data_IF_584632102948
#
_entry.id   IF_584632102948
#
_cell.length_a   1.000
_cell.length_b   1.000
_cell.length_c   1.000
_cell.angle_alpha   90.00
_cell.angle_beta   90.00
_cell.angle_gamma   90.00
#
_symmetry.space_group_name_H-M   'P 1'
#
loop_
_entity.id
_entity.type
_entity.pdbx_description
1 polymer ?
#
# COMPACT_ATOMS: atom_id res chain seq x y z
N UNK A 1 -46.54 -11.74 64.41
CA UNK A 1 -47.40 -11.97 63.96
C UNK A 1 -48.16 -11.26 62.55
N UNK A 2 -48.68 -12.31 61.90
CA UNK A 2 -48.73 -11.54 60.16
C UNK A 2 -47.93 -11.12 59.24
N UNK A 3 -47.42 -11.48 58.33
CA UNK A 3 -47.67 -12.33 57.10
C UNK A 3 -48.11 -11.14 56.25
N UNK A 4 -47.22 -11.01 54.91
CA UNK A 4 -47.02 -11.62 53.90
C UNK A 4 -47.46 -10.52 52.36
N UNK A 5 -46.73 -10.49 51.77
CA UNK A 5 -46.96 -10.45 49.83
C UNK A 5 -46.24 -10.10 49.10
N UNK A 6 -45.56 -11.11 48.29
CA UNK A 6 -45.47 -10.74 46.78
C UNK A 6 -43.96 -10.00 46.83
N UNK A 7 -42.28 -10.79 46.20
CA UNK A 7 -42.31 -11.06 45.33
C UNK A 7 -42.61 -10.84 43.92
N UNK A 8 -41.15 -9.74 43.78
CA UNK A 8 -40.95 -9.33 41.74
C UNK A 8 -39.31 -10.09 41.70
N UNK A 9 -39.41 -11.03 41.53
CA UNK A 9 -38.52 -12.09 40.13
C UNK A 9 -38.51 -10.73 38.94
N UNK A 10 -37.90 -10.50 38.58
CA UNK A 10 -37.13 -10.58 37.48
C UNK A 10 -35.95 -10.33 36.72
N UNK A 11 -34.95 -10.83 36.33
CA UNK A 11 -34.41 -10.68 34.95
C UNK A 11 -33.58 -9.87 34.55
N UNK A 12 -31.93 -9.54 35.06
CA UNK A 12 -30.62 -9.65 34.81
C UNK A 12 -31.19 -9.93 32.88
N UNK A 13 -30.14 -8.94 32.12
CA UNK A 13 -30.06 -8.84 30.92
C UNK A 13 -29.42 -10.13 29.90
N UNK A 14 -29.91 -10.92 29.34
CA UNK A 14 -28.65 -12.17 29.06
C UNK A 14 -27.90 -11.51 28.26
N UNK A 15 -26.45 -12.02 28.79
CA UNK A 15 -25.30 -11.91 27.86
C UNK A 15 -25.41 -12.52 26.75
N UNK A 16 -25.61 -12.36 25.62
CA UNK A 16 -25.55 -12.96 24.02
C UNK A 16 -24.10 -13.29 24.19
N UNK A 17 -23.77 -14.74 24.46
CA UNK A 17 -22.60 -15.70 24.25
C UNK A 17 -23.32 -16.58 23.61
N UNK A 18 -22.79 -16.27 21.92
CA UNK A 18 -23.23 -17.19 20.96
C UNK A 18 -22.08 -17.25 19.55
N UNK A 19 -21.22 -17.32 19.70
CA UNK A 19 -20.68 -18.36 18.49
C UNK A 19 -20.36 -17.45 17.53
N UNK A 20 -18.96 -16.66 17.74
CA UNK A 20 -18.42 -16.90 16.29
C UNK A 20 -17.15 -17.92 16.28
N UNK A 21 -18.22 -18.99 15.35
CA UNK A 21 -17.54 -19.95 14.96
C UNK A 21 -16.18 -19.68 14.21
N UNK A 22 -14.77 -19.74 14.67
CA UNK A 22 -13.49 -19.81 14.68
C UNK A 22 -13.68 -21.17 13.18
N UNK A 23 -14.63 -21.26 12.08
CA UNK A 23 -14.18 -22.32 11.05
C UNK A 23 -12.80 -22.30 10.48
N UNK A 24 -12.09 -22.79 11.42
CA UNK A 24 -10.33 -23.07 10.37
C UNK A 24 -10.77 -23.93 9.18
N UNK A 25 -10.55 -23.33 8.11
CA UNK A 25 -10.73 -23.95 6.61
C UNK A 25 -9.36 -23.75 6.83
N UNK A 26 -8.56 -25.18 7.17
CA UNK A 26 -7.66 -25.40 6.19
C UNK A 26 -8.38 -26.55 4.86
N UNK A 27 -8.53 -25.92 3.93
CA UNK A 27 -8.70 -26.39 2.14
C UNK A 27 -7.49 -25.97 1.21
N UNK A 28 -6.47 -27.37 1.69
CA UNK A 28 -5.39 -27.48 0.47
C UNK A 28 -6.12 -28.06 -1.10
N UNK A 29 -6.71 -27.00 -1.80
CA UNK A 29 -6.17 -27.48 -3.06
C UNK A 29 -5.32 -26.23 -3.88
N UNK A 30 -4.54 -26.83 -4.56
CA UNK A 30 -3.76 -26.94 -5.23
C UNK A 30 -4.42 -26.61 -6.89
N UNK A 31 -4.86 -25.65 -7.24
CA UNK A 31 -5.17 -25.15 -8.55
C UNK A 31 -4.55 -23.67 -9.16
N UNK A 32 -3.37 -24.50 -10.00
CA UNK A 32 -2.36 -23.82 -10.84
C UNK A 32 -3.83 -23.07 -11.96
N UNK A 33 -3.64 -21.68 -11.79
CA UNK A 33 -4.26 -20.69 -12.42
C UNK A 33 -3.13 -19.86 -13.50
N UNK A 34 -2.79 -20.63 -14.40
CA UNK A 34 -2.24 -19.65 -15.47
C UNK A 34 -3.14 -18.53 -15.67
N UNK A 35 -2.39 -17.03 -15.28
CA UNK A 35 -2.76 -15.99 -15.36
C UNK A 35 -2.05 -15.60 -17.24
N UNK A 36 -3.46 -15.58 -18.00
CA UNK A 36 -3.36 -15.58 -19.28
C UNK A 36 -2.69 -13.56 -19.82
N UNK A 37 -1.94 -13.73 -20.00
CA UNK A 37 -1.56 -12.30 -20.49
C UNK A 37 -2.32 -12.27 -21.97
N UNK A 38 -3.33 -11.27 -22.00
CA UNK A 38 -4.05 -11.28 -23.59
C UNK A 38 -3.19 -10.06 -24.37
N UNK A 39 -3.23 -10.61 -25.30
CA UNK A 39 -1.99 -9.76 -26.69
C UNK A 39 -3.07 -8.41 -27.23
N UNK A 40 -2.54 -7.49 -26.60
CA UNK A 40 -3.01 -6.12 -26.96
C UNK A 40 -3.16 -5.84 -28.87
N UNK A 41 -4.23 -6.37 -29.69
CA UNK A 41 -3.85 -5.93 -31.17
C UNK A 41 -4.31 -4.23 -31.42
N UNK A 42 -3.56 -4.08 -31.62
CA UNK A 42 -4.23 -2.62 -32.42
C UNK A 42 -3.36 -1.99 -33.86
N UNK A 43 -4.17 -1.57 -34.89
CA UNK A 43 -4.15 -1.88 -36.25
C UNK A 43 -3.03 -1.46 -37.13
N UNK A 44 -2.95 -2.26 -38.14
CA UNK A 44 -1.68 -1.55 -39.08
C UNK A 44 -2.59 -0.85 -40.48
N UNK A 45 -2.19 0.04 -40.10
CA UNK A 45 -2.38 0.71 -42.11
C UNK A 45 -1.37 2.15 -42.26
N UNK A 46 -1.16 2.53 -42.99
CA UNK A 46 -0.79 1.95 -44.69
C UNK A 46 0.49 2.28 -45.25
N UNK A 47 0.65 1.52 -46.25
CA UNK A 47 2.01 1.61 -47.80
C UNK A 47 2.05 3.53 -48.02
N UNK A 48 3.20 3.60 -47.80
CA UNK A 48 3.80 4.24 -48.93
C UNK A 48 5.31 4.03 -49.49
N UNK A 49 5.93 3.96 -50.70
CA UNK A 49 6.29 4.07 -51.54
C UNK A 49 7.46 3.84 -52.22
N UNK A 50 7.90 2.64 -52.48
CA UNK A 50 8.93 1.57 -52.77
C UNK A 50 8.77 2.03 -54.19
N UNK A 51 9.67 2.53 -55.07
CA UNK A 51 9.50 3.06 -56.20
C UNK A 51 9.72 1.94 -57.43
N UNK A 52 8.86 1.59 -58.25
CA UNK A 52 9.27 0.75 -59.02
C UNK A 52 10.50 0.47 -59.84
N UNK A 53 11.13 -0.28 -60.26
CA UNK A 53 12.05 -0.57 -61.55
C UNK A 53 11.90 -2.36 -61.69
N UNK A 54 10.90 -2.56 -62.43
CA UNK A 54 11.34 -3.57 -63.03
C UNK A 54 11.89 -5.22 -63.71
N UNK A 55 11.13 -6.16 -63.69
CA UNK A 55 11.77 -7.29 -64.10
C UNK A 55 12.82 -7.57 -65.02
N UNK A 56 13.66 -8.23 -65.00
CA UNK A 56 14.41 -9.01 -65.61
C UNK A 56 14.64 -10.46 -65.47
N UNK A 57 13.61 -11.28 -65.82
CA UNK A 57 14.26 -12.91 -66.01
C UNK A 57 15.66 -13.07 -66.16
N UNK A 58 15.78 -13.84 -65.12
CA UNK A 58 17.05 -14.64 -64.87
C UNK A 58 17.43 -15.55 -66.46
N UNK A 59 18.45 -15.55 -66.86
CA UNK A 59 19.14 -15.48 -67.90
C UNK A 59 20.86 -15.04 -67.58
N UNK A 60 21.76 -16.06 -67.02
CA UNK A 60 23.09 -15.31 -66.87
C UNK A 60 23.99 -14.94 -67.47
N UNK A 61 24.60 -13.53 -66.72
CA UNK A 61 25.31 -12.84 -67.63
C UNK A 61 26.58 -13.70 -66.26
N UNK A 62 27.35 -13.72 -67.24
CA UNK A 62 28.75 -14.16 -66.85
C UNK A 62 30.18 -13.19 -66.29
N UNK A 63 30.56 -13.43 -65.16
CA UNK A 63 31.12 -12.78 -64.36
C UNK A 63 30.75 -11.58 -63.09
N UNK A 64 30.60 -11.66 -62.18
CA UNK A 64 31.96 -11.82 -61.46
C UNK A 64 31.36 -13.54 -60.11
N UNK A 65 32.69 -14.74 -60.04
CA UNK A 65 32.47 -15.60 -59.52
C UNK A 65 32.88 -15.48 -58.09
N UNK A 66 32.13 -14.70 -57.14
CA UNK A 66 32.50 -14.95 -55.98
C UNK A 66 32.95 -16.41 -55.92
N UNK A 67 34.46 -16.24 -54.97
CA UNK A 67 35.60 -17.29 -54.86
C UNK A 67 34.69 -18.13 -53.76
N UNK A 68 33.49 -19.10 -53.96
CA UNK A 68 33.00 -20.08 -53.32
C UNK A 68 34.33 -20.68 -53.00
N UNK A 69 34.73 -20.81 -51.22
CA UNK A 69 35.47 -21.54 -50.75
C UNK A 69 35.08 -22.80 -50.80
N UNK A 70 36.31 -23.28 -51.49
CA UNK A 70 36.37 -24.90 -51.40
C UNK A 70 35.14 -25.70 -50.48
N UNK A 71 34.31 -26.77 -51.16
CA UNK A 71 33.57 -26.99 -50.21
C UNK A 71 33.56 -27.97 -48.59
N UNK A 72 34.89 -28.84 -48.61
CA UNK A 72 35.61 -28.84 -47.93
C UNK A 72 35.35 -27.99 -46.46
N UNK A 73 35.97 -26.90 -47.04
CA UNK A 73 36.43 -25.51 -45.90
C UNK A 73 35.07 -25.02 -45.57
N UNK A 74 33.98 -25.05 -46.78
CA UNK A 74 32.83 -24.42 -46.38
C UNK A 74 32.07 -25.08 -45.22
N UNK A 75 32.09 -26.75 -45.37
CA UNK A 75 31.72 -27.27 -44.05
C UNK A 75 32.51 -27.27 -42.52
N UNK A 76 33.95 -27.17 -43.18
CA UNK A 76 34.63 -26.79 -41.90
C UNK A 76 34.40 -25.31 -41.36
N UNK A 77 33.79 -24.33 -41.97
CA UNK A 77 33.85 -23.01 -41.44
C UNK A 77 31.99 -23.22 -41.04
N UNK A 78 31.28 -23.98 -41.14
CA UNK A 78 30.25 -24.43 -40.60
C UNK A 78 30.50 -24.89 -39.66
N UNK A 79 31.11 -25.72 -39.13
CA UNK A 79 31.27 -26.68 -38.37
C UNK A 79 32.34 -25.92 -37.12
N UNK A 80 32.40 -25.19 -37.57
CA UNK A 80 33.42 -23.86 -36.93
C UNK A 80 32.33 -22.26 -36.00
N UNK A 81 31.47 -22.34 -37.03
CA UNK A 81 30.46 -21.45 -36.80
C UNK A 81 29.38 -22.02 -35.41
N UNK A 82 29.08 -23.27 -35.68
CA UNK A 82 28.20 -23.99 -34.45
C UNK A 82 28.98 -24.39 -33.43
N UNK A 83 30.38 -24.72 -32.83
CA UNK A 83 31.29 -24.60 -32.15
C UNK A 83 31.43 -23.29 -30.98
N UNK A 84 30.73 -23.78 -29.85
CA UNK A 84 30.68 -22.80 -29.55
C UNK A 84 31.98 -22.36 -28.53
N UNK A 85 32.98 -22.96 -28.64
CA UNK A 85 34.60 -23.18 -27.85
C UNK A 85 35.56 -22.51 -29.19
N UNK A 86 34.91 -22.21 -30.38
CA UNK A 86 35.50 -21.38 -31.18
C UNK A 86 35.28 -20.11 -30.75
N UNK A 87 36.47 -19.37 -31.07
CA UNK A 87 36.23 -17.97 -31.66
C UNK A 87 35.78 -17.43 -32.54
N UNK A 88 35.57 -18.26 -33.51
CA UNK A 88 34.42 -17.64 -34.78
C UNK A 88 32.97 -18.13 -34.53
N UNK A 89 32.73 -18.35 -33.63
CA UNK A 89 31.23 -18.91 -33.20
C UNK A 89 30.68 -17.64 -33.83
N UNK A 90 29.09 -17.57 -34.28
CA UNK A 90 28.18 -16.84 -34.63
C UNK A 90 27.08 -16.44 -33.38
N UNK A 91 27.28 -17.45 -32.85
CA UNK A 91 25.75 -17.38 -31.42
C UNK A 91 26.74 -16.42 -30.68
N UNK A 92 27.40 -15.92 -30.68
CA UNK A 92 27.68 -14.62 -29.32
C UNK A 92 27.01 -13.72 -28.66
N UNK A 93 26.86 -13.28 -27.82
CA UNK A 93 26.03 -11.98 -27.39
C UNK A 93 26.68 -11.75 -25.76
N UNK A 94 26.62 -10.35 -26.17
CA UNK A 94 27.03 -10.08 -24.39
C UNK A 94 26.12 -9.73 -23.88
N UNK A 95 25.60 -10.30 -22.34
CA UNK A 95 24.95 -9.58 -21.43
C UNK A 95 26.05 -8.95 -19.98
N UNK A 96 24.38 -7.91 -19.94
CA UNK A 96 25.43 -7.34 -18.89
C UNK A 96 24.75 -7.39 -17.12
N UNK A 97 26.11 -8.05 -16.25
CA UNK A 97 25.68 -8.42 -15.26
C UNK A 97 25.85 -6.88 -14.39
N UNK A 98 25.00 -6.61 -13.10
CA UNK A 98 25.28 -5.63 -12.43
C UNK A 98 26.21 -6.05 -11.22
N UNK A 99 27.66 -5.35 -11.17
CA UNK A 99 28.73 -5.41 -10.29
C UNK A 99 28.54 -4.96 -9.36
N UNK A 100 28.93 -4.42 -7.68
CA UNK A 100 29.28 -3.53 -7.48
C UNK A 100 30.41 -2.80 -7.87
N UNK A 101 30.48 -1.55 -7.51
CA UNK A 101 31.70 -0.69 -8.29
C UNK A 101 33.17 -0.64 -7.57
N UNK A 102 33.30 -1.52 -6.56
CA UNK A 102 34.36 -1.94 -5.47
C UNK A 102 35.25 -3.45 -6.83
N UNK A 103 34.46 -3.84 -7.29
CA UNK A 103 34.54 -5.11 -8.06
C UNK A 103 34.95 -4.99 -9.43
N UNK A 104 34.55 -3.93 -10.22
CA UNK A 104 34.88 -3.66 -11.49
C UNK A 104 36.13 -3.71 -12.22
N UNK A 105 37.02 -3.63 -12.01
CA UNK A 105 38.69 -3.62 -11.99
C UNK A 105 38.96 -5.20 -12.07
N UNK A 106 38.38 -5.77 -11.48
CA UNK A 106 38.70 -7.51 -11.22
C UNK A 106 37.87 -7.67 -12.28
N UNK A 107 37.32 -7.13 -13.37
CA UNK A 107 36.98 -8.03 -14.24
C UNK A 107 37.44 -7.86 -15.54
N UNK A 108 37.57 -9.31 -16.59
CA UNK A 108 38.61 -8.74 -17.72
C UNK A 108 38.16 -9.87 -18.69
N UNK A 109 38.45 -9.43 -19.97
CA UNK A 109 37.90 -10.62 -21.13
C UNK A 109 38.60 -11.72 -20.75
N UNK A 110 37.86 -12.49 -20.80
CA UNK A 110 37.94 -14.61 -20.84
C UNK A 110 39.19 -15.15 -21.95
N UNK A 111 39.87 -16.08 -21.52
CA UNK A 111 40.89 -16.27 -22.72
C UNK A 111 40.62 -16.65 -24.25
N UNK A 112 39.35 -17.00 -24.86
CA UNK A 112 38.72 -17.58 -25.55
C UNK A 112 37.67 -16.27 -26.23
N UNK A 113 37.85 -14.61 -25.76
CA UNK A 113 37.12 -13.40 -26.45
C UNK A 113 38.16 -12.50 -26.66
N UNK A 114 37.28 -12.25 -27.52
CA UNK A 114 38.05 -11.25 -28.54
C UNK A 114 38.34 -9.61 -28.18
N UNK A 115 38.70 -9.45 -27.78
CA UNK A 115 39.70 -7.65 -26.82
C UNK A 115 38.56 -6.63 -27.35
N UNK A 116 38.80 -6.43 -28.77
CA UNK A 116 38.01 -5.03 -29.60
C UNK A 116 35.99 -5.86 -29.69
N UNK A 117 35.94 -7.21 -29.34
CA UNK A 117 34.49 -7.20 -29.11
C UNK A 117 34.20 -7.22 -27.69
N UNK A 118 35.21 -7.08 -26.55
CA UNK A 118 34.58 -6.36 -24.89
C UNK A 118 34.55 -5.34 -24.90
N UNK A 119 35.82 -4.26 -25.54
CA UNK A 119 35.80 -3.13 -25.21
C UNK A 119 34.46 -2.19 -26.10
N UNK A 120 33.92 -3.18 -27.16
CA UNK A 120 32.89 -2.37 -27.69
C UNK A 120 31.58 -2.78 -26.74
N UNK A 121 31.63 -3.88 -26.35
CA UNK A 121 30.36 -3.80 -25.40
C UNK A 121 30.21 -2.99 -24.04
N UNK A 122 31.94 -2.63 -23.50
CA UNK A 122 32.02 -1.72 -22.83
C UNK A 122 31.11 -0.38 -23.04
N UNK A 123 31.48 -0.20 -24.08
CA UNK A 123 30.85 1.23 -24.85
C UNK A 123 30.03 1.23 -24.57
N UNK A 124 29.10 0.01 -25.11
CA UNK A 124 27.13 -0.01 -25.29
C UNK A 124 26.62 -0.23 -23.90
N UNK A 125 27.32 0.26 -22.50
CA UNK A 125 27.13 -0.29 -21.37
C UNK A 125 25.38 0.45 -21.12
N UNK A 126 24.73 0.05 -20.83
CA UNK A 126 23.40 0.36 -20.56
C UNK A 126 23.48 1.54 -19.40
N UNK A 127 24.08 1.79 -18.00
CA UNK A 127 24.33 2.31 -17.24
C UNK A 127 25.65 2.45 -16.16
N UNK A 128 26.37 2.99 -15.20
CA UNK A 128 27.86 2.70 -14.57
C UNK A 128 27.69 1.42 -13.84
N UNK A 129 28.69 0.34 -13.36
CA UNK A 129 28.59 -0.40 -12.76
C UNK A 129 27.86 -1.90 -12.97
N UNK A 130 27.91 -1.66 -14.84
CA UNK A 130 27.22 -3.37 -15.42
C UNK A 130 28.51 -3.71 -16.14
N UNK A 131 28.87 -5.21 -15.50
CA UNK A 131 29.71 -5.30 -16.58
C UNK A 131 29.52 -6.58 -18.00
N UNK A 132 29.91 -6.45 -18.99
CA UNK A 132 29.79 -7.17 -20.00
C UNK A 132 30.47 -8.91 -19.54
N UNK A 133 29.21 -9.94 -20.01
CA UNK A 133 29.51 -11.39 -19.70
C UNK A 133 29.63 -11.79 -21.18
N UNK A 134 30.14 -12.62 -21.83
CA UNK A 134 29.92 -13.26 -23.07
C UNK A 134 29.24 -14.72 -22.66
N UNK A 135 28.34 -14.48 -23.43
CA UNK A 135 27.69 -16.35 -23.83
C UNK A 135 27.85 -16.69 -25.09
N UNK A 136 28.05 -17.74 -25.06
CA UNK A 136 28.55 -18.27 -26.33
C UNK A 136 27.66 -19.50 -26.53
N UNK A 137 26.99 -20.20 -27.51
CA UNK A 137 26.03 -20.83 -27.96
C UNK A 137 24.70 -20.79 -26.72
N UNK A 138 23.70 -21.80 -26.92
CA UNK A 138 22.86 -21.99 -26.28
C UNK A 138 22.63 -22.44 -24.78
N UNK A 139 24.07 -22.81 -24.51
CA UNK A 139 24.46 -23.60 -22.80
C UNK A 139 24.64 -22.39 -22.48
N UNK A 140 25.39 -21.19 -22.61
CA UNK A 140 25.35 -19.75 -21.77
C UNK A 140 24.31 -19.45 -21.47
N UNK A 141 23.09 -19.23 -22.72
CA UNK A 141 21.98 -18.52 -22.71
C UNK A 141 21.16 -19.88 -21.50
N UNK A 142 21.34 -20.80 -21.36
CA UNK A 142 20.53 -22.06 -20.91
C UNK A 142 21.13 -21.67 -18.91
N UNK A 143 22.39 -21.15 -18.77
CA UNK A 143 22.71 -21.16 -17.55
C UNK A 143 22.43 -19.63 -17.10
N UNK A 144 22.16 -18.90 -17.71
CA UNK A 144 21.33 -17.38 -17.72
C UNK A 144 20.20 -17.68 -16.89
N UNK A 145 19.68 -18.61 -18.04
CA UNK A 145 17.91 -18.64 -17.67
C UNK A 145 18.01 -19.41 -16.07
N UNK A 146 18.99 -20.61 -15.63
CA UNK A 146 19.25 -20.54 -14.33
C UNK A 146 19.58 -20.05 -13.62
N UNK A 147 20.25 -19.52 -13.64
CA UNK A 147 20.75 -17.82 -12.32
C UNK A 147 19.43 -16.96 -12.38
N UNK A 148 18.98 -16.74 -13.43
CA UNK A 148 17.46 -15.56 -13.74
C UNK A 148 16.21 -16.53 -12.23
N UNK A 149 16.32 -17.96 -12.73
CA UNK A 149 15.04 -19.10 -11.96
C UNK A 149 15.69 -18.52 -11.11
N UNK A 150 16.87 -18.94 -9.92
CA UNK A 150 17.61 -18.56 -9.04
C UNK A 150 16.79 -17.05 -8.35
N UNK A 151 17.01 -16.39 -8.89
CA UNK A 151 17.00 -15.42 -8.39
C UNK A 151 16.16 -14.59 -8.51
N UNK A 152 14.61 -15.15 -9.21
CA UNK A 152 13.29 -14.36 -8.79
C UNK A 152 12.58 -15.52 -7.80
N UNK A 153 13.40 -16.61 -7.66
CA UNK A 153 13.20 -17.36 -6.09
C UNK A 153 13.47 -16.29 -4.57
N UNK A 154 14.82 -16.46 -5.08
CA UNK A 154 15.13 -15.35 -3.93
C UNK A 154 14.32 -13.84 -3.66
N UNK A 155 14.02 -13.69 -4.84
CA UNK A 155 12.89 -12.45 -4.54
C UNK A 155 11.92 -12.45 -4.14
N UNK A 156 11.00 -13.77 -4.73
CA UNK A 156 9.85 -14.40 -4.08
C UNK A 156 10.18 -14.43 -2.31
N UNK A 157 10.99 -15.39 -2.35
CA UNK A 157 11.26 -15.85 -0.87
C UNK A 157 11.39 -14.22 0.36
N UNK A 158 12.12 -13.17 -0.43
CA UNK A 158 12.18 -12.00 0.62
C UNK A 158 10.95 -11.22 0.46
N UNK A 159 9.80 -11.13 -0.32
CA UNK A 159 8.92 -10.75 -0.92
C UNK A 159 8.33 -11.23 0.44
N UNK A 160 8.02 -12.51 0.44
CA UNK A 160 7.34 -13.67 1.79
C UNK A 160 7.58 -12.97 2.72
N UNK A 161 9.04 -12.53 3.27
CA UNK A 161 9.29 -12.31 4.43
C UNK A 161 8.61 -10.79 4.28
N UNK A 162 8.82 -9.82 3.55
CA UNK A 162 8.36 -8.67 4.24
C UNK A 162 7.13 -8.72 4.04
N UNK A 163 6.22 -9.26 3.69
CA UNK A 163 4.67 -9.60 3.89
C UNK A 163 4.43 -10.10 5.16
N UNK A 164 5.44 -11.20 5.49
CA UNK A 164 4.80 -11.69 6.94
C UNK A 164 5.37 -10.87 7.83
N UNK A 165 6.18 -10.36 7.68
CA UNK A 165 6.89 -8.87 8.55
C UNK A 165 5.41 -7.93 9.03
N UNK A 166 5.30 -7.23 7.23
CA UNK A 166 3.44 -6.23 7.51
C UNK A 166 2.81 -6.89 8.25
N UNK A 167 2.28 -8.24 7.99
CA UNK A 167 1.04 -8.90 8.51
C UNK A 167 1.62 -9.18 10.20
N UNK A 168 2.72 -8.98 10.75
CA UNK A 168 3.03 -8.89 12.04
C UNK A 168 2.73 -7.96 12.65
N UNK A 169 3.48 -6.62 12.35
CA UNK A 169 2.72 -5.53 12.61
C UNK A 169 1.55 -5.03 12.83
N UNK A 170 0.42 -5.59 11.66
CA UNK A 170 -0.64 -5.19 11.77
C UNK A 170 -1.38 -5.90 12.60
N UNK A 171 -0.84 -6.81 13.17
CA UNK A 171 -1.82 -7.94 14.13
C UNK A 171 -1.48 -7.54 15.18
N UNK A 172 -0.24 -6.82 15.68
CA UNK A 172 0.29 -6.38 16.71
C UNK A 172 -0.42 -4.60 16.88
N UNK A 173 -0.46 -4.04 15.94
CA UNK A 173 -1.13 -2.98 15.92
C UNK A 173 -2.72 -2.94 16.31
N UNK A 174 -3.41 -4.29 15.65
CA UNK A 174 -5.13 -4.44 16.10
C UNK A 174 -5.34 -4.84 17.55
N UNK A 175 -4.27 -5.92 17.30
CA UNK A 175 -5.12 -6.61 18.83
C UNK A 175 -3.96 -5.92 20.26
N UNK A 176 -2.51 -5.94 20.21
CA UNK A 176 -2.31 -5.02 21.59
C UNK A 176 -2.47 -3.86 21.12
N UNK A 177 -2.05 -3.17 20.47
CA UNK A 177 -1.60 -1.71 20.55
C UNK A 177 -2.92 -0.65 20.42
N UNK A 178 -4.15 -1.01 19.59
CA UNK A 178 -5.35 -0.04 19.95
C UNK A 178 -6.16 -0.60 21.27
N UNK A 179 -5.77 -1.81 21.66
CA UNK A 179 -6.41 -1.80 22.79
C UNK A 179 -5.67 -1.16 23.86
N UNK A 180 -4.31 -1.59 23.59
CA UNK A 180 -3.83 -0.65 25.19
C UNK A 180 -3.52 0.50 25.11
N UNK A 181 -4.04 1.23 24.10
CA UNK A 181 -4.30 2.91 23.56
C UNK A 181 -5.47 3.33 24.10
N UNK A 182 -6.51 2.75 23.66
CA UNK A 182 -7.97 2.70 24.23
C UNK A 182 -7.83 2.65 26.13
N UNK A 183 -7.47 1.40 26.43
CA UNK A 183 -7.22 1.43 28.02
C UNK A 183 -6.47 2.35 28.67
N UNK A 184 -5.54 2.57 27.83
CA UNK A 184 -4.98 3.59 28.51
C UNK A 184 -5.88 5.22 28.74
N UNK A 185 -5.92 5.61 27.60
CA UNK A 185 -7.26 6.83 27.66
C UNK A 185 -8.45 6.68 28.34
N UNK A 186 -9.04 5.55 28.60
CA UNK A 186 -9.81 5.66 30.06
C UNK A 186 -8.79 5.70 31.01
N UNK A 187 -8.08 4.61 31.51
CA UNK A 187 -7.28 4.99 32.53
C UNK A 187 -7.43 6.74 32.66
N UNK A 188 -6.53 7.20 32.20
CA UNK A 188 -6.33 8.77 31.99
C UNK A 188 -7.53 9.33 32.31
N UNK A 189 -8.40 9.60 31.80
CA UNK A 189 -9.63 9.96 32.33
C UNK A 189 -10.22 9.71 33.38
N UNK A 190 -9.92 8.36 34.46
CA UNK A 190 -10.47 8.18 35.30
C UNK A 190 -9.32 8.89 36.58
N UNK A 191 -8.09 8.57 36.46
CA UNK A 191 -6.77 9.53 36.93
C UNK A 191 -7.07 10.98 36.91
N UNK A 192 -7.54 11.72 35.74
CA UNK A 192 -7.96 13.10 35.35
C UNK A 192 -8.93 13.61 36.73
N UNK A 193 -10.69 12.74 36.40
CA UNK A 193 -11.26 12.88 37.67
C UNK A 193 -11.33 12.66 38.92
N UNK A 194 -9.74 11.72 39.10
CA UNK A 194 -9.64 11.44 40.27
C UNK A 194 -8.48 12.35 41.04
N UNK A 195 -7.63 12.75 40.08
CA UNK A 195 -7.35 14.11 40.41
C UNK A 195 -7.18 15.38 40.79
N UNK A 196 -8.48 15.66 39.74
CA UNK A 196 -9.44 16.76 40.40
C UNK A 196 -10.24 16.50 41.52
N UNK A 197 -10.72 15.62 41.73
CA UNK A 197 -11.68 15.37 42.80
C UNK A 197 -10.41 15.25 44.55
N UNK A 198 -9.47 15.04 44.25
CA UNK A 198 -8.34 15.30 45.37
C UNK A 198 -8.03 16.52 45.28
N UNK A 199 -7.51 17.45 44.26
CA UNK A 199 -7.55 18.95 43.89
C UNK A 199 -8.37 19.76 44.65
N UNK A 200 -9.26 19.63 44.25
CA UNK A 200 -10.58 20.14 45.40
C UNK A 200 -10.90 20.31 46.95
N UNK A 201 -10.64 18.62 46.99
CA UNK A 201 -10.59 18.77 48.34
C UNK A 201 -9.38 18.74 49.23
N UNK A 202 -8.09 19.06 48.85
CA UNK A 202 -6.66 19.51 49.22
C UNK A 202 -7.09 21.50 49.18
N UNK A 203 -7.99 21.79 48.48
CA UNK A 203 -8.64 23.03 48.30
C UNK A 203 -9.06 23.56 49.35
N UNK A 204 -10.13 23.14 49.57
CA UNK A 204 -11.70 22.96 50.65
C UNK A 204 -10.46 22.87 52.10
N UNK A 205 -9.85 22.11 51.91
CA UNK A 205 -9.27 21.54 53.61
C UNK A 205 -8.12 22.92 53.98
N UNK A 206 -7.54 23.11 52.93
CA UNK A 206 -6.54 24.30 52.81
C UNK A 206 -7.04 25.60 53.32
N UNK A 207 -8.00 25.61 53.15
CA UNK A 207 -8.85 27.44 53.13
C UNK A 207 -10.17 27.29 53.87
N UNK A 208 -10.58 26.18 54.56
CA UNK A 208 -11.14 26.25 55.60
C UNK A 208 -10.97 27.48 56.87
N UNK A 209 -12.33 27.77 56.84
CA UNK A 209 -12.26 29.43 58.08
C UNK A 209 -11.24 30.11 57.23
N UNK A 210 -11.08 30.48 56.63
CA UNK A 210 -10.19 31.92 55.51
C UNK A 210 -11.74 32.03 54.93
N UNK A 211 -12.04 33.44 54.73
CA UNK A 211 -12.93 34.03 53.51
C UNK A 211 -12.56 33.59 52.17
N UNK A 212 -14.04 33.64 51.54
CA UNK A 212 -13.89 33.37 50.10
C UNK A 212 -12.76 34.35 49.27
N UNK A 213 -12.02 34.00 48.21
CA UNK A 213 -11.65 34.72 47.28
C UNK A 213 -12.38 35.27 46.59
N UNK A 214 -12.16 36.53 45.95
CA UNK A 214 -12.66 37.03 44.84
C UNK A 214 -12.54 35.87 43.67
N UNK A 215 -11.53 35.77 43.41
CA UNK A 215 -11.06 34.27 42.15
C UNK A 215 -11.97 33.06 42.41
N UNK A 216 -12.22 32.75 43.43
CA UNK A 216 -13.20 31.79 43.93
C UNK A 216 -14.86 32.21 43.85
N UNK A 217 -15.22 33.36 44.05
CA UNK A 217 -16.63 33.96 43.70
C UNK A 217 -16.87 33.94 42.01
N UNK A 218 -15.55 34.29 41.33
CA UNK A 218 -15.53 34.55 39.71
C UNK A 218 -16.15 32.71 38.95
N UNK A 219 -15.12 31.82 40.25
CA UNK A 219 -15.34 30.45 39.52
C UNK A 219 -16.65 30.16 39.94
N UNK A 220 -17.06 30.35 41.28
CA UNK A 220 -18.46 29.93 41.12
C UNK A 220 -19.74 30.46 40.36
N UNK A 221 -19.57 31.92 39.98
CA UNK A 221 -20.38 32.23 39.21
C UNK A 221 -20.69 31.70 37.53
N UNK A 222 -19.29 31.63 37.17
CA UNK A 222 -18.98 30.35 36.18
C UNK A 222 -19.76 29.41 35.99
N UNK A 223 -19.26 28.25 37.30
CA UNK A 223 -20.03 27.05 37.71
C UNK A 223 -21.58 26.98 37.56
N UNK A 224 -22.08 28.00 38.27
CA UNK A 224 -23.22 27.90 38.56
C UNK A 224 -24.44 28.68 36.83
N UNK A 225 -23.28 29.43 35.85
CA UNK A 225 -23.92 29.57 34.77
C UNK A 225 -24.04 28.51 33.95
N UNK A 226 -22.89 27.75 33.74
CA UNK A 226 -22.76 25.71 33.61
C UNK A 226 -23.70 25.06 33.73
N UNK A 227 -23.82 25.32 34.78
CA UNK A 227 -25.50 24.39 35.83
C UNK A 227 -26.42 24.88 35.40
N UNK A 228 -27.05 25.98 35.18
CA UNK A 228 -28.22 26.36 34.70
C UNK A 228 -28.30 25.92 33.16
N UNK A 229 -27.39 26.13 32.29
CA UNK A 229 -27.32 25.64 30.84
C UNK A 229 -27.35 24.62 30.99
N UNK A 230 -27.06 23.74 31.85
CA UNK A 230 -26.63 21.90 31.21
C UNK A 230 -28.51 21.36 32.24
N UNK A 231 -28.79 22.53 33.13
CA UNK A 231 -30.07 21.60 33.50
C UNK A 231 -31.41 22.47 33.34
N UNK A 232 -31.75 22.58 31.99
CA UNK A 232 -32.40 23.82 31.15
C UNK A 232 -33.55 22.67 30.71
N UNK A 233 -34.59 22.32 31.36
CA UNK A 233 -35.42 21.46 30.86
C UNK A 233 -35.49 21.13 28.80
N UNK A 234 -35.38 22.18 28.59
CA UNK A 234 -35.73 22.11 26.87
C UNK A 234 -34.60 21.46 26.40
N UNK A 235 -32.83 21.31 26.73
CA UNK A 235 -32.28 20.72 26.67
C UNK A 235 -32.21 19.15 26.22
N UNK A 236 -32.97 18.61 27.68
CA UNK A 236 -33.52 17.60 27.94
C UNK A 236 -34.93 17.19 27.30
N UNK A 237 -35.99 17.72 26.98
CA UNK A 237 -36.85 17.43 26.19
C UNK A 237 -36.04 17.31 24.22
N UNK A 238 -35.22 18.07 24.08
CA UNK A 238 -34.80 18.17 22.92
C UNK A 238 -34.24 16.69 22.53
N UNK A 239 -33.51 16.07 23.71
CA UNK A 239 -32.70 15.01 23.77
C UNK A 239 -33.84 14.04 23.13
N UNK A 240 -34.76 13.81 24.21
CA UNK A 240 -36.20 13.27 24.19
C UNK A 240 -36.78 13.03 23.19
N UNK A 241 -37.26 14.24 22.33
CA UNK A 241 -37.34 14.37 20.93
C UNK A 241 -36.48 13.74 19.41
N UNK A 242 -35.19 14.17 19.76
CA UNK A 242 -34.16 13.23 19.22
C UNK A 242 -34.16 11.92 18.96
N UNK A 243 -34.10 11.33 20.40
CA UNK A 243 -34.54 9.93 20.81
C UNK A 243 -35.59 9.57 19.82
N UNK A 244 -36.55 9.93 20.18
CA UNK A 244 -38.03 9.71 19.17
C UNK A 244 -38.14 9.19 18.11
N UNK A 245 -37.90 10.64 17.48
CA UNK A 245 -37.32 10.98 16.07
C UNK A 245 -36.50 9.55 15.43
N UNK A 246 -35.84 9.56 16.26
CA UNK A 246 -34.10 8.40 15.53
C UNK A 246 -35.15 6.83 15.82
N UNK A 247 -35.77 6.26 16.55
CA UNK A 247 -37.17 5.54 16.84
C UNK A 247 -37.71 5.33 15.89
N UNK A 248 -38.37 6.32 15.52
CA UNK A 248 -39.26 6.46 14.61
C UNK A 248 -38.35 6.23 13.05
N UNK A 249 -37.74 6.76 12.95
CA UNK A 249 -36.77 6.56 11.38
C UNK A 249 -36.15 5.27 11.24
N UNK A 250 -35.77 4.41 12.87
CA UNK A 250 -35.35 3.40 12.80
C UNK A 250 -36.63 2.50 12.23
N UNK A 251 -37.96 2.32 12.93
CA UNK A 251 -38.77 1.42 12.46
C UNK A 251 -39.55 1.71 11.37
N UNK A 252 -38.99 3.07 10.40
CA UNK A 252 -39.57 3.30 9.02
C UNK A 252 -38.58 2.62 8.13
N UNK A 253 -37.22 2.71 8.44
CA UNK A 253 -35.95 2.16 7.32
C UNK A 253 -36.14 0.33 7.33
N UNK A 254 -36.58 -0.52 8.90
CA UNK A 254 -36.52 -1.57 9.07
C UNK A 254 -37.63 -2.35 8.57
N UNK A 255 -39.26 -1.20 8.06
CA UNK A 255 -40.18 -1.64 7.50
C UNK A 255 -40.02 -1.06 5.82
N UNK A 256 -39.39 -0.98 5.20
CA UNK A 256 -38.53 -0.01 3.96
C UNK A 256 -37.77 -1.01 3.51
N UNK A 257 -36.94 -1.78 4.40
CA UNK A 257 -35.93 -2.94 4.33
C UNK A 257 -36.66 -3.84 4.04
N UNK A 258 -37.43 -4.59 4.47
CA UNK A 258 -38.15 -5.72 4.65
C UNK A 258 -39.18 -5.88 3.30
N UNK A 259 -39.69 -4.39 3.22
CA UNK A 259 -40.56 -4.48 1.96
C UNK A 259 -39.76 -4.45 0.47
N UNK A 260 -38.16 -4.10 1.12
CA UNK A 260 -37.27 -3.93 -0.44
C UNK A 260 -36.48 -5.75 -0.44
N UNK A 261 -36.43 -6.31 0.88
CA UNK A 261 -36.41 -7.61 0.75
C UNK A 261 -37.24 -8.91 -0.20
N UNK A 262 -38.71 -8.09 -0.30
CA UNK A 262 -39.19 -8.94 -0.60
C UNK A 262 -39.09 -9.17 -1.84
N UNK A 263 -39.22 -10.63 -2.54
CA UNK A 263 -38.33 -10.86 -3.54
C UNK A 263 -39.49 -11.00 -4.50
N UNK A 264 -39.55 -9.29 -5.34
CA UNK A 264 -40.24 -9.22 -6.21
C UNK A 264 -40.06 -8.13 -7.34
N UNK A 265 -38.63 -8.19 -7.12
CA UNK A 265 -37.62 -6.56 -8.25
C UNK A 265 -37.05 -7.55 -8.67
N UNK A 266 -35.66 -7.55 -9.31
CA UNK A 266 -34.47 -7.83 -9.97
C UNK A 266 -33.34 -7.16 -9.04
N UNK A 267 -32.66 -8.05 -8.43
CA UNK A 267 -31.72 -7.67 -7.41
C UNK A 267 -30.51 -6.76 -8.06
N UNK A 268 -30.74 -5.49 -7.46
CA UNK A 268 -30.01 -4.26 -8.14
C UNK A 268 -28.61 -4.86 -8.21
N UNK A 269 -28.61 -4.54 -9.67
CA UNK A 269 -26.98 -5.09 -10.46
C UNK A 269 -26.11 -4.08 -9.80
N UNK A 270 -25.08 -5.09 -8.64
CA UNK A 270 -23.90 -4.51 -7.78
C UNK A 270 -23.27 -3.66 -8.96
N UNK A 271 -22.65 -2.68 -8.05
CA UNK A 271 -21.61 -1.80 -8.95
C UNK A 271 -20.74 -2.58 -9.56
N UNK A 272 -20.16 -2.43 -11.01
CA UNK A 272 -19.35 -3.49 -11.72
C UNK A 272 -18.25 -3.38 -10.68
N UNK A 273 -17.13 -4.77 -10.61
CA UNK A 273 -16.08 -4.60 -9.65
C UNK A 273 -15.06 -3.75 -10.50
N UNK A 274 -15.01 -3.21 -11.64
CA UNK A 274 -13.76 -2.50 -12.09
C UNK A 274 -14.43 -0.79 -11.85
N UNK A 275 -15.12 -0.85 -12.00
CA UNK A 275 -15.70 0.67 -11.05
C UNK A 275 -15.32 1.01 -9.93
N UNK A 276 -15.49 -0.04 -8.84
CA UNK A 276 -14.90 -0.14 -7.89
C UNK A 276 -13.87 -0.08 -7.27
N UNK A 277 -12.82 -0.76 -7.90
CA UNK A 277 -11.27 -0.45 -8.00
C UNK A 277 -10.59 0.48 -8.47
N UNK A 278 -11.31 1.29 -10.06
CA UNK A 278 -11.32 2.90 -10.44
C UNK A 278 -11.35 3.55 -8.98
N UNK A 279 -13.03 3.54 -8.29
CA UNK A 279 -13.16 4.41 -7.12
C UNK A 279 -12.57 4.47 -6.26
N UNK A 280 -11.78 3.38 -5.43
CA UNK A 280 -10.91 2.91 -4.59
C UNK A 280 -9.84 3.80 -4.63
N UNK A 281 -9.27 3.18 -5.84
CA UNK A 281 -7.67 4.10 -6.35
C UNK A 281 -7.78 5.52 -6.15
N UNK A 282 -9.15 6.27 -6.40
CA UNK A 282 -9.15 7.58 -6.48
C UNK A 282 -9.58 7.94 -5.18
N UNK A 283 -9.92 7.12 -4.62
CA UNK A 283 -10.34 7.59 -3.20
C UNK A 283 -8.17 7.96 -2.24
N UNK A 284 -7.74 6.53 -2.39
CA UNK A 284 -6.61 6.14 -1.86
C UNK A 284 -5.58 7.88 -2.69
N UNK A 285 -5.64 8.43 -4.18
CA UNK A 285 -5.34 9.27 -4.40
C UNK A 285 -5.57 10.68 -3.70
N UNK A 286 -6.90 10.55 -2.88
CA UNK A 286 -7.81 11.97 -2.41
C UNK A 286 -7.06 11.55 -1.21
N UNK A 287 -7.17 10.57 -0.09
CA UNK A 287 -6.39 10.79 0.97
C UNK A 287 -5.03 10.83 0.79
N UNK A 288 -4.09 10.67 0.10
CA UNK A 288 -2.52 11.18 -0.55
C UNK A 288 -2.28 12.85 -0.37
N UNK A 289 -3.25 13.30 -0.90
CA UNK A 289 -3.36 14.48 -1.35
C UNK A 289 -4.13 15.15 -0.14
N UNK A 290 -4.92 14.75 1.03
CA UNK A 290 -5.43 15.40 2.13
C UNK A 290 -4.58 15.04 2.68
N UNK A 291 -3.82 14.57 2.88
CA UNK A 291 -2.92 14.07 3.90
C UNK A 291 -1.78 15.18 4.06
N UNK A 292 -1.95 15.44 2.67
CA UNK A 292 -0.53 16.34 2.14
C UNK A 292 -0.97 18.20 2.88
N UNK A 293 -2.32 18.60 2.16
CA UNK A 293 -2.59 19.71 2.85
C UNK A 293 -3.24 19.98 3.86
N UNK A 294 -3.01 18.77 4.85
CA UNK A 294 -3.46 19.03 6.01
C UNK A 294 -2.04 19.03 6.89
N UNK A 295 -0.79 18.18 6.11
CA UNK A 295 0.52 18.73 6.95
C UNK A 295 0.71 20.27 6.41
N UNK A 296 0.78 21.03 5.13
CA UNK A 296 0.80 21.69 4.73
C UNK A 296 0.22 23.02 5.74
N UNK A 297 -0.99 22.99 6.10
CA UNK A 297 -2.05 23.48 6.70
C UNK A 297 -1.07 23.94 8.39
N UNK A 298 -0.87 22.13 8.84
CA UNK A 298 -0.33 22.44 10.16
C UNK A 298 1.57 23.07 9.98
N UNK A 299 2.06 23.16 9.08
CA UNK A 299 3.32 24.03 9.16
C UNK A 299 2.96 25.54 8.96
N UNK A 300 1.93 25.76 7.94
CA UNK A 300 1.54 27.21 8.30
C UNK A 300 1.04 27.98 9.08
N UNK A 301 0.17 26.69 10.10
CA UNK A 301 0.14 27.82 11.37
C UNK A 301 1.25 27.02 12.13
N UNK A 302 2.24 26.85 12.49
CA UNK A 302 3.40 26.62 13.07
C UNK A 302 4.24 27.61 12.57
N UNK A 303 4.00 28.13 11.24
CA UNK A 303 5.04 29.14 10.96
C UNK A 303 4.25 30.76 11.33
N UNK A 304 3.17 30.47 11.26
CA UNK A 304 2.09 32.01 11.56
C UNK A 304 2.25 32.19 12.99
N UNK A 305 2.24 31.30 14.09
CA UNK A 305 2.81 31.23 15.22
C UNK A 305 3.92 31.91 15.55
N UNK A 306 5.26 31.59 14.82
CA UNK A 306 6.48 31.67 15.25
C UNK A 306 6.61 33.48 14.75
N UNK A 307 6.05 33.61 13.82
CA UNK A 307 5.99 34.98 13.55
C UNK A 307 5.51 35.75 13.92
N UNK A 308 4.29 35.83 15.03
CA UNK A 308 3.41 36.23 15.86
C UNK A 308 3.93 36.87 16.97
N UNK A 309 5.36 35.57 17.28
CA UNK A 309 5.92 35.54 18.55
C UNK A 309 6.80 36.65 18.27
N UNK A 310 7.90 35.99 17.19
CA UNK A 310 9.09 37.37 16.68
C UNK A 310 8.07 38.57 16.78
N UNK A 311 6.62 39.04 16.27
CA UNK A 311 6.10 40.08 16.12
C UNK A 311 5.88 40.67 17.54
N UNK A 312 5.54 39.91 18.41
CA UNK A 312 5.54 41.04 19.58
C UNK A 312 6.56 40.57 20.78
N UNK A 313 7.57 40.07 20.76
CA UNK A 313 9.02 40.65 20.83
C UNK A 313 9.56 41.30 20.40
N UNK A 314 9.29 41.84 19.26
CA UNK A 314 9.97 43.07 18.34
C UNK A 314 9.10 44.80 19.04
N UNK A 315 7.99 44.31 19.66
CA UNK A 315 7.37 45.43 20.13
C UNK A 315 7.59 45.85 21.63
N UNK A 316 8.04 44.69 22.08
CA UNK A 316 8.75 44.82 23.71
C UNK A 316 9.88 45.65 23.50
N UNK A 317 10.71 45.52 22.35
CA UNK A 317 11.96 46.42 22.56
C UNK A 317 12.54 47.65 21.45
N UNK A 318 11.15 48.21 21.81
CA UNK A 318 10.93 49.26 21.32
C UNK A 318 10.59 50.46 22.32
#
# INVERSE_FOLDING_TARGET
MRSDSSKMLSKCPPCLNHKRSCQVLYGNQAGTHLVGLKPAATPLSPLAFFQTADESIIMPNLGVLDQQKPIVDQIKLVTEKWDPSGSSCVFKHYFYNKVDEAHVPFYKPQPHEDANEWEEALQKKPASGYMPVLCSGFTGVADRLKTQKRAINDFNTRLHQINGSLDAILQRHELETEVRALAARRRQTAISERCLVLAAKVQILRNRGYALSADEDDLKNRLQVLEREVNDPAVGAREEEMWSRLISLRVYSDRLSKELDQPGGQDGEGLDPETEAKAKKVLEDYEKQLQHLRKEVEILAQDLQQWEKSRQGNSKSR
#
